data_IF_941342229341
#
_entry.id   IF_941342229341
#
_cell.length_a   1.000
_cell.length_b   1.000
_cell.length_c   1.000
_cell.angle_alpha   90.00
_cell.angle_beta   90.00
_cell.angle_gamma   90.00
#
_symmetry.space_group_name_H-M   'P 1'
#
loop_
_entity.id
_entity.type
_entity.pdbx_description
1 polymer ?
#
# COMPACT_ATOMS: atom_id res chain seq x y z
N UNK A 1 -3.27 21.05 -11.18
CA UNK A 1 -2.26 21.70 -12.35
C UNK A 1 -1.74 22.85 -12.29
N UNK A 2 -0.48 22.87 -13.00
CA UNK A 2 0.68 23.86 -13.25
C UNK A 2 0.19 25.03 -14.30
N UNK A 3 -0.08 26.24 -13.26
CA UNK A 3 -0.13 27.50 -14.01
C UNK A 3 0.92 28.41 -15.03
N UNK A 4 0.91 28.32 -16.58
CA UNK A 4 1.78 29.41 -16.58
C UNK A 4 1.36 30.48 -17.90
N UNK A 5 -0.09 31.15 -16.66
CA UNK A 5 -0.71 32.94 -16.63
C UNK A 5 0.08 33.48 -16.42
N UNK A 6 0.27 35.29 -16.70
CA UNK A 6 1.10 35.74 -16.94
C UNK A 6 2.00 35.82 -15.39
N UNK A 7 1.16 36.46 -13.92
CA UNK A 7 0.91 36.29 -12.68
C UNK A 7 2.05 35.00 -12.24
N UNK A 8 2.51 33.81 -12.87
CA UNK A 8 3.10 32.75 -12.17
C UNK A 8 4.00 32.84 -12.85
N UNK A 9 3.89 33.56 -14.57
CA UNK A 9 5.07 33.37 -15.38
C UNK A 9 6.20 34.55 -14.42
N UNK A 10 5.51 35.44 -14.59
CA UNK A 10 6.30 36.88 -13.44
C UNK A 10 6.90 36.80 -12.22
N UNK A 11 6.17 35.71 -11.40
CA UNK A 11 6.65 35.23 -9.95
C UNK A 11 7.72 34.14 -10.04
N UNK A 12 7.71 33.36 -11.20
CA UNK A 12 9.08 32.32 -11.44
C UNK A 12 9.90 33.47 -12.15
N UNK A 13 9.72 34.14 -12.45
CA UNK A 13 11.31 34.98 -13.34
C UNK A 13 11.25 35.60 -12.01
N UNK A 14 10.72 36.65 -11.21
CA UNK A 14 11.28 37.18 -10.16
C UNK A 14 12.46 36.01 -9.52
N UNK A 15 11.78 34.31 -8.67
CA UNK A 15 12.53 33.76 -8.23
C UNK A 15 13.86 33.20 -9.01
N UNK A 16 13.61 32.97 -10.37
CA UNK A 16 14.99 33.18 -11.05
C UNK A 16 14.49 31.07 -11.59
N UNK A 17 13.31 31.41 -11.09
CA UNK A 17 12.59 29.62 -11.99
C UNK A 17 12.61 29.71 -13.42
N UNK A 18 13.34 28.79 -14.20
CA UNK A 18 12.89 28.22 -15.35
C UNK A 18 11.00 27.89 -15.99
N UNK A 19 10.67 28.95 -16.24
CA UNK A 19 9.38 28.94 -16.38
C UNK A 19 9.21 28.07 -17.92
N UNK A 20 10.04 28.02 -18.49
CA UNK A 20 10.04 26.93 -19.76
C UNK A 20 10.12 25.42 -19.11
N UNK A 21 10.62 25.34 -18.31
CA UNK A 21 11.11 23.69 -17.54
C UNK A 21 10.08 23.04 -17.01
N UNK A 22 9.10 22.11 -18.13
CA UNK A 22 8.04 21.58 -16.91
C UNK A 22 8.02 21.33 -15.26
N UNK A 23 9.20 20.38 -15.19
CA UNK A 23 9.56 20.32 -14.04
C UNK A 23 9.33 21.27 -12.82
N UNK A 24 9.90 21.86 -13.41
CA UNK A 24 10.38 23.59 -12.24
C UNK A 24 9.06 24.36 -12.34
N UNK A 25 8.18 24.00 -13.29
CA UNK A 25 6.82 24.13 -13.25
C UNK A 25 5.82 24.05 -12.43
N UNK A 26 5.84 22.14 -12.29
CA UNK A 26 5.49 21.68 -11.52
C UNK A 26 5.58 21.80 -10.16
N UNK A 27 7.10 21.84 -9.75
CA UNK A 27 7.36 22.09 -8.34
C UNK A 27 6.96 23.83 -7.97
N UNK A 28 7.17 24.50 -8.93
CA UNK A 28 6.83 26.28 -8.17
C UNK A 28 4.95 26.27 -8.10
N UNK A 29 3.95 25.04 -8.84
CA UNK A 29 2.65 24.85 -8.54
C UNK A 29 2.51 24.59 -7.26
N UNK A 30 3.26 23.21 -6.82
CA UNK A 30 3.28 22.75 -5.74
C UNK A 30 3.76 23.50 -4.73
N UNK A 31 4.67 24.32 -4.67
CA UNK A 31 4.51 25.09 -3.43
C UNK A 31 3.67 26.15 -3.39
N UNK A 32 3.30 26.76 -4.49
CA UNK A 32 2.50 28.21 -4.63
C UNK A 32 1.22 26.98 -3.44
N UNK A 33 0.72 26.06 -4.00
CA UNK A 33 -0.41 25.65 -3.34
C UNK A 33 -0.17 25.67 -2.01
N UNK A 34 0.88 24.91 -1.32
CA UNK A 34 1.61 24.78 0.05
C UNK A 34 1.14 26.15 0.54
N UNK A 35 1.95 26.62 -0.24
CA UNK A 35 1.67 28.52 0.49
C UNK A 35 0.28 28.54 0.63
N UNK A 36 -0.30 28.47 -0.07
CA UNK A 36 -1.49 28.82 -0.02
C UNK A 36 -2.59 28.14 0.72
N UNK A 37 -2.27 26.64 1.26
CA UNK A 37 -2.81 26.17 1.92
C UNK A 37 -2.81 26.00 3.45
N UNK A 38 -1.50 26.56 3.61
CA UNK A 38 -0.72 26.90 5.05
C UNK A 38 -1.08 28.19 5.76
N UNK A 39 -1.76 29.37 4.62
CA UNK A 39 -2.15 30.87 5.17
C UNK A 39 -3.64 30.77 5.36
N UNK A 40 -4.17 29.61 4.38
CA UNK A 40 -5.95 29.82 4.71
C UNK A 40 -5.89 28.79 6.10
N UNK A 41 -5.02 28.05 6.62
CA UNK A 41 -5.20 27.29 7.65
C UNK A 41 -5.05 27.83 8.75
N UNK A 42 -4.12 28.81 8.64
CA UNK A 42 -3.37 29.72 9.71
C UNK A 42 -4.59 30.74 9.84
N UNK A 43 -4.85 31.39 8.54
CA UNK A 43 -6.05 32.36 9.03
C UNK A 43 -7.47 31.72 9.71
N UNK A 44 -8.06 30.66 9.61
CA UNK A 44 -9.22 30.04 10.66
C UNK A 44 -8.53 29.22 11.54
N UNK A 45 -7.63 29.16 11.85
CA UNK A 45 -7.11 28.92 13.54
C UNK A 45 -7.23 29.91 14.33
N UNK A 46 -6.73 31.36 13.41
CA UNK A 46 -6.61 32.52 13.98
C UNK A 46 -8.28 32.90 14.43
N UNK A 47 -9.25 32.87 13.59
CA UNK A 47 -10.35 33.31 13.36
C UNK A 47 -11.17 32.31 14.45
N UNK A 48 -10.84 30.96 14.28
CA UNK A 48 -11.80 30.19 15.31
C UNK A 48 -11.19 28.48 15.31
N UNK A 49 -10.41 28.39 16.49
CA UNK A 49 -8.99 27.63 17.24
C UNK A 49 -10.25 26.36 16.91
N UNK A 50 -11.59 26.25 16.95
CA UNK A 50 -12.41 24.95 17.14
C UNK A 50 -13.16 24.70 15.41
N UNK A 51 -12.95 25.19 14.58
CA UNK A 51 -12.95 25.49 12.95
C UNK A 51 -12.64 24.19 12.43
N UNK A 52 -13.78 23.27 11.95
CA UNK A 52 -12.83 22.06 11.34
C UNK A 52 -12.72 22.55 10.00
N UNK A 53 -11.50 21.88 9.90
CA UNK A 53 -10.92 22.44 8.56
C UNK A 53 -10.31 21.03 7.74
N UNK A 54 -10.43 20.90 6.11
CA UNK A 54 -9.75 19.90 5.54
C UNK A 54 -9.55 20.07 4.22
N UNK A 55 -8.74 19.60 3.49
CA UNK A 55 -7.85 20.46 2.38
C UNK A 55 -8.52 19.45 1.04
N UNK A 56 -8.98 19.41 0.28
CA UNK A 56 -9.00 18.76 -0.47
C UNK A 56 -8.03 18.33 -2.25
N UNK A 57 -7.80 17.46 -2.07
CA UNK A 57 -6.49 17.23 -3.16
C UNK A 57 -4.80 17.39 -2.49
N UNK A 58 -5.00 17.68 -1.53
CA UNK A 58 -3.48 17.18 -0.36
C UNK A 58 -3.56 15.46 -0.25
N UNK A 59 -2.08 15.26 0.09
CA UNK A 59 -1.61 14.30 0.47
C UNK A 59 -2.53 14.14 1.73
N UNK A 60 -2.62 12.52 2.38
CA UNK A 60 -3.29 12.64 3.81
C UNK A 60 -2.33 13.17 4.75
N UNK A 61 -1.20 12.91 4.88
CA UNK A 61 -0.10 13.92 5.32
C UNK A 61 0.07 15.42 5.42
N UNK A 62 -0.10 15.92 4.44
CA UNK A 62 -0.59 17.55 3.90
C UNK A 62 -2.07 17.41 4.96
N UNK A 63 -3.00 16.83 5.03
CA UNK A 63 -4.41 17.28 5.73
C UNK A 63 -4.02 16.92 6.91
N UNK A 64 -3.21 15.96 6.97
CA UNK A 64 -3.08 15.98 8.98
C UNK A 64 -2.22 17.01 9.59
N UNK A 65 -1.29 17.89 8.73
CA UNK A 65 -0.19 18.67 9.45
C UNK A 65 -1.27 19.85 9.49
N UNK A 66 -2.40 20.33 8.52
CA UNK A 66 -2.75 21.54 8.22
C UNK A 66 -4.24 21.56 8.44
N UNK A 67 -5.01 20.08 8.35
CA UNK A 67 -6.34 20.15 9.21
C UNK A 67 -6.83 19.53 10.34
N UNK A 68 -8.31 19.58 10.90
CA UNK A 68 -8.74 18.56 12.40
C UNK A 68 -8.92 17.65 11.84
N UNK A 69 -9.11 16.81 10.78
CA UNK A 69 -9.59 15.45 9.92
C UNK A 69 -9.14 15.43 8.81
N UNK A 70 -9.26 13.95 8.26
CA UNK A 70 -8.74 13.38 7.02
C UNK A 70 -9.71 12.71 6.49
N UNK A 71 -10.24 12.86 4.74
CA UNK A 71 -11.10 12.49 4.25
C UNK A 71 -10.65 11.92 2.94
N UNK A 72 -10.79 11.03 3.02
CA UNK A 72 -10.45 10.28 1.24
C UNK A 72 -11.68 9.85 0.84
N UNK A 73 -11.74 10.09 -0.57
CA UNK A 73 -12.93 9.59 -1.85
C UNK A 73 -12.75 8.55 -2.25
N UNK A 74 -13.58 7.69 -1.76
CA UNK A 74 -13.71 6.26 -2.47
C UNK A 74 -14.68 6.27 -4.01
N UNK A 75 -14.23 6.68 -5.43
CA UNK A 75 -15.03 6.96 -6.05
C UNK A 75 -14.43 6.13 -7.14
N UNK A 76 -15.25 5.62 -8.10
CA UNK A 76 -14.56 4.73 -9.10
C UNK A 76 -14.57 3.82 -9.18
N UNK A 77 -14.51 2.67 -9.78
CA UNK A 77 -14.01 0.73 -9.87
C UNK A 77 -12.74 0.89 -9.29
N UNK A 78 -11.60 1.24 -9.25
CA UNK A 78 -9.88 1.30 -8.58
C UNK A 78 -10.26 1.14 -6.89
N UNK A 79 -11.28 1.63 -6.16
CA UNK A 79 -11.53 1.81 -4.72
C UNK A 79 -11.16 0.64 -4.05
N UNK A 80 -11.91 -0.74 -4.55
CA UNK A 80 -11.49 -1.79 -4.13
C UNK A 80 -10.02 -2.04 -3.60
N UNK A 81 -9.59 -1.75 -4.36
CA UNK A 81 -7.50 -1.57 -4.02
C UNK A 81 -7.46 -0.73 -3.50
N UNK A 82 -7.66 0.59 -4.06
CA UNK A 82 -7.03 1.64 -3.05
C UNK A 82 -7.84 1.54 -1.84
N UNK A 83 -8.61 1.32 -1.51
CA UNK A 83 -9.46 1.29 -0.14
C UNK A 83 -8.66 0.60 1.59
N UNK A 84 -8.24 -0.43 0.88
CA UNK A 84 -7.21 -1.31 2.08
C UNK A 84 -6.33 -0.39 2.23
N UNK A 85 -5.58 -0.12 1.56
CA UNK A 85 -4.52 0.78 1.07
C UNK A 85 -4.16 2.32 1.86
N UNK A 86 -5.40 2.92 1.41
CA UNK A 86 -5.92 4.54 1.96
C UNK A 86 -6.16 4.12 4.04
N UNK A 87 -7.24 3.27 4.04
CA UNK A 87 -7.84 3.08 5.58
C UNK A 87 -6.80 2.87 6.61
N UNK A 88 -5.81 2.01 5.88
CA UNK A 88 -4.96 1.46 6.96
C UNK A 88 -3.92 2.53 6.91
N UNK A 89 -3.46 3.27 6.13
CA UNK A 89 -2.36 4.67 6.16
C UNK A 89 -3.00 5.50 7.22
N UNK A 90 -4.35 6.09 6.69
CA UNK A 90 -5.02 7.24 7.46
C UNK A 90 -5.11 7.04 8.78
N UNK A 91 -5.59 6.35 9.06
CA UNK A 91 -5.82 5.64 10.80
C UNK A 91 -4.57 5.50 11.76
N UNK A 92 -3.02 5.71 10.80
CA UNK A 92 -2.17 5.66 11.90
C UNK A 92 -1.38 7.32 11.72
N UNK A 93 -2.20 8.11 11.14
CA UNK A 93 -2.31 9.67 11.33
C UNK A 93 -2.52 10.81 12.56
N UNK A 94 -2.70 10.13 13.33
CA UNK A 94 -3.94 9.98 14.73
C UNK A 94 -5.00 11.81 14.95
N UNK A 95 -5.34 11.85 13.37
CA UNK A 95 -7.14 12.89 12.97
C UNK A 95 -8.03 11.63 12.53
N UNK A 96 -9.19 11.99 12.89
CA UNK A 96 -10.48 11.74 12.93
C UNK A 96 -10.43 11.02 11.29
N UNK A 97 -10.91 10.18 10.70
CA UNK A 97 -10.94 9.97 9.26
C UNK A 97 -12.15 9.82 8.87
N UNK A 98 -12.70 10.75 7.89
CA UNK A 98 -13.97 10.23 6.66
C UNK A 98 -13.87 9.88 5.50
N UNK A 99 -14.68 8.51 5.60
CA UNK A 99 -14.65 8.27 4.47
C UNK A 99 -15.74 8.19 3.55
N UNK A 100 -15.83 8.78 2.39
CA UNK A 100 -16.52 9.45 1.72
C UNK A 100 -16.51 8.68 0.57
N UNK A 101 -17.94 8.14 -0.07
CA UNK A 101 -18.24 7.28 -1.01
C UNK A 101 -19.63 7.99 -2.01
N UNK A 102 -18.81 8.33 -3.21
CA UNK A 102 -20.29 8.61 -4.24
C UNK A 102 -21.38 7.39 -4.13
N UNK A 103 -22.83 7.78 -4.53
CA UNK A 103 -23.64 7.27 -4.21
C UNK A 103 -23.69 6.13 -5.75
N UNK A 104 -23.16 7.22 -6.70
CA UNK A 104 -22.88 7.05 -8.07
C UNK A 104 -22.09 5.64 -8.60
N UNK A 105 -22.31 5.09 -10.11
CA UNK A 105 -22.06 4.00 -10.55
C UNK A 105 -20.59 3.93 -11.09
N UNK A 106 -20.17 4.87 -11.84
CA UNK A 106 -19.39 5.36 -12.78
C UNK A 106 -18.47 6.00 -12.09
N UNK A 107 -18.29 7.27 -11.52
CA UNK A 107 -17.98 8.35 -11.59
C UNK A 107 -18.48 9.54 -10.95
N UNK A 108 -18.03 10.16 -10.37
CA UNK A 108 -18.93 11.83 -9.30
C UNK A 108 -19.96 12.43 -10.52
N UNK A 109 -20.90 12.92 -10.00
CA UNK A 109 -21.74 13.70 -11.34
C UNK A 109 -22.25 12.63 -11.90
N UNK A 110 -22.22 11.08 -12.19
CA UNK A 110 -23.11 9.94 -12.37
C UNK A 110 -24.62 10.16 -12.26
N UNK A 111 -25.27 11.24 -12.70
CA UNK A 111 -26.05 11.25 -12.41
C UNK A 111 -27.51 10.06 -12.48
N UNK A 112 -27.62 9.25 -13.97
CA UNK A 112 -28.30 8.03 -14.19
C UNK A 112 -27.78 7.12 -13.24
N UNK A 113 -26.39 7.39 -13.07
CA UNK A 113 -25.74 5.82 -12.12
C UNK A 113 -26.13 5.52 -10.84
N UNK A 114 -26.50 4.36 -10.07
CA UNK A 114 -26.68 4.26 -9.07
C UNK A 114 -25.80 2.92 -8.10
N UNK A 115 -25.22 2.73 -7.54
CA UNK A 115 -24.25 1.74 -6.89
C UNK A 115 -25.20 0.72 -6.35
N UNK A 116 -24.87 -0.35 -6.09
CA UNK A 116 -26.04 -1.05 -4.94
C UNK A 116 -25.40 -1.35 -3.66
N UNK A 117 -26.63 -1.92 -3.56
CA UNK A 117 -26.54 -1.83 -1.64
C UNK A 117 -25.46 -2.45 -1.21
N UNK A 118 -25.24 -3.45 -1.66
CA UNK A 118 -24.15 -4.46 -1.51
C UNK A 118 -22.49 -3.57 -1.21
N UNK A 119 -22.49 -3.05 -2.73
CA UNK A 119 -21.26 -2.00 -2.59
C UNK A 119 -21.29 -1.37 -1.39
N UNK A 120 -22.46 -0.23 -1.53
CA UNK A 120 -22.68 1.06 -0.27
C UNK A 120 -21.97 0.44 0.86
N UNK A 121 -23.10 -0.95 1.26
CA UNK A 121 -23.23 -1.57 2.75
C UNK A 121 -21.60 -1.74 2.56
N UNK A 122 -20.43 -2.73 1.59
CA UNK A 122 -18.88 -2.98 1.82
C UNK A 122 -18.02 -1.71 2.20
N UNK A 123 -18.32 -0.17 1.22
CA UNK A 123 -17.21 0.29 1.12
C UNK A 123 -17.49 1.46 2.73
N UNK A 124 -18.89 1.33 3.47
CA UNK A 124 -18.89 2.39 4.42
C UNK A 124 -18.60 0.91 5.72
N UNK A 125 -19.56 -0.25 5.56
CA UNK A 125 -18.93 -1.18 6.60
C UNK A 125 -17.34 -1.37 6.60
N UNK A 126 -16.38 -1.51 5.81
CA UNK A 126 -15.15 -1.83 5.76
C UNK A 126 -14.32 -0.33 6.50
N UNK A 127 -14.91 1.10 6.20
CA UNK A 127 -14.15 2.57 6.79
C UNK A 127 -14.81 2.31 8.44
N UNK A 128 -15.94 1.78 8.76
CA UNK A 128 -16.56 1.92 10.41
C UNK A 128 -15.40 0.64 10.67
N UNK A 129 -15.55 -0.26 10.02
CA UNK A 129 -14.41 -1.62 10.90
C UNK A 129 -12.80 -1.15 10.75
N UNK A 130 -12.78 -0.06 9.82
CA UNK A 130 -11.29 0.31 10.10
C UNK A 130 -11.44 1.72 10.60
N UNK A 131 -12.15 1.66 11.71
CA UNK A 131 -12.28 3.06 12.91
C UNK A 131 -12.39 4.87 12.13
N UNK A 132 -12.91 4.64 10.65
CA UNK A 132 -13.10 5.92 9.92
C UNK A 132 -14.66 6.07 10.75
N UNK A 133 -15.31 7.08 10.47
CA UNK A 133 -16.58 7.85 9.83
C UNK A 133 -16.67 8.08 8.41
N UNK A 134 -17.95 7.95 8.35
CA UNK A 134 -18.76 7.15 6.94
C UNK A 134 -19.61 8.62 6.53
N UNK A 135 -19.32 9.02 5.20
CA UNK A 135 -20.37 9.66 4.32
C UNK A 135 -20.92 9.31 3.25
N UNK A 136 -21.75 9.80 2.73
CA UNK A 136 -22.20 9.33 1.20
C UNK A 136 -22.32 10.80 0.39
N UNK A 137 -21.75 11.22 -0.52
CA UNK A 137 -21.57 12.12 -1.45
C UNK A 137 -22.63 11.70 -2.50
N UNK A 138 -23.55 12.93 -2.68
CA UNK A 138 -24.67 12.82 -3.96
C UNK A 138 -24.44 14.50 -4.61
N UNK A 139 -24.66 14.45 -5.55
CA UNK A 139 -25.14 15.61 -6.54
C UNK A 139 -26.63 16.17 -6.26
N UNK A 140 -27.06 17.30 -6.22
CA UNK A 140 -28.99 17.24 -6.74
C UNK A 140 -28.59 18.16 -7.84
N UNK A 141 -29.86 17.67 -8.57
CA UNK A 141 -29.98 18.08 -10.07
C UNK A 141 -30.05 19.64 -9.68
N UNK A 142 -29.75 19.95 -10.71
CA UNK A 142 -29.65 21.79 -11.07
C UNK A 142 -31.61 22.51 -11.02
N UNK A 143 -32.28 21.74 -10.60
CA UNK A 143 -33.69 21.88 -10.28
C UNK A 143 -33.81 21.55 -8.54
N UNK A 144 -33.09 21.35 -7.97
CA UNK A 144 -33.14 21.18 -6.51
C UNK A 144 -33.91 19.94 -6.18
N UNK A 145 -33.92 19.22 -7.46
CA UNK A 145 -34.70 17.82 -7.16
C UNK A 145 -34.29 16.53 -5.97
N UNK A 146 -34.92 16.43 -5.21
CA UNK A 146 -34.42 14.99 -4.33
C UNK A 146 -34.79 13.76 -5.01
N UNK A 147 -33.59 13.14 -5.37
CA UNK A 147 -33.57 11.16 -5.90
C UNK A 147 -34.52 10.40 -4.39
N UNK A 148 -35.34 10.49 -4.53
CA UNK A 148 -36.13 9.15 -3.49
C UNK A 148 -35.10 8.03 -3.39
N UNK A 149 -35.19 7.54 -4.48
CA UNK A 149 -35.01 6.01 -4.80
C UNK A 149 -33.47 6.23 -3.82
N UNK A 150 -32.72 7.10 -4.14
CA UNK A 150 -31.50 7.27 -3.69
C UNK A 150 -31.10 7.60 -2.12
N UNK A 151 -32.21 8.17 -1.93
CA UNK A 151 -32.38 8.39 -0.36
C UNK A 151 -32.82 7.32 0.74
N UNK A 152 -33.33 6.22 0.11
CA UNK A 152 -34.17 4.79 0.41
C UNK A 152 -33.17 3.74 0.34
N UNK A 153 -32.33 3.89 -0.73
CA UNK A 153 -31.12 3.16 -0.71
C UNK A 153 -29.81 3.66 0.68
N UNK A 154 -29.72 4.87 0.73
CA UNK A 154 -28.86 5.12 1.84
C UNK A 154 -29.66 4.46 3.27
N UNK A 155 -30.60 4.79 3.29
CA UNK A 155 -31.63 4.82 4.72
C UNK A 155 -31.33 3.11 5.08
N UNK A 156 -31.48 2.53 3.79
CA UNK A 156 -31.58 0.85 3.84
C UNK A 156 -30.23 0.44 4.35
N UNK A 157 -29.27 1.23 3.88
CA UNK A 157 -27.84 0.49 4.41
C UNK A 157 -27.47 1.26 5.65
N UNK A 158 -27.61 2.31 5.92
CA UNK A 158 -27.37 2.75 7.08
C UNK A 158 -27.99 2.44 8.37
N UNK A 159 -29.08 2.33 8.39
CA UNK A 159 -30.11 1.49 9.22
C UNK A 159 -29.64 -0.24 9.54
N UNK A 160 -29.21 -1.06 8.29
CA UNK A 160 -28.18 -1.80 8.53
C UNK A 160 -26.94 -1.95 9.58
N UNK A 161 -26.19 -0.85 8.91
CA UNK A 161 -24.79 -0.26 9.80
C UNK A 161 -24.84 -0.10 10.95
N UNK A 162 -26.32 0.96 11.45
CA UNK A 162 -26.25 1.41 12.70
C UNK A 162 -26.08 0.81 13.75
N UNK A 163 -27.20 -0.62 13.38
CA UNK A 163 -27.13 -1.82 14.91
C UNK A 163 -25.51 -2.53 15.03
N UNK A 164 -24.86 -2.04 14.10
CA UNK A 164 -23.46 -2.26 15.00
C UNK A 164 -23.02 -1.07 15.27
N UNK A 165 -23.14 -0.01 15.97
CA UNK A 165 -22.63 1.54 15.78
C UNK A 165 -21.59 1.26 17.28
N UNK A 166 -22.44 0.53 18.43
CA UNK A 166 -21.50 0.18 19.43
C UNK A 166 -20.41 -0.62 19.28
N UNK A 167 -19.75 -1.36 18.20
CA UNK A 167 -18.86 -2.14 17.99
C UNK A 167 -17.70 -1.26 17.35
N UNK A 168 -18.18 -0.02 16.42
CA UNK A 168 -17.27 0.50 15.86
C UNK A 168 -16.88 2.16 16.63
N UNK A 169 -17.61 2.92 18.26
CA UNK A 169 -17.01 3.83 18.52
C UNK A 169 -15.74 3.55 19.58
N UNK A 170 -15.09 4.82 19.65
CA UNK A 170 -13.98 4.35 20.33
C UNK A 170 -12.85 3.34 20.31
N UNK A 171 -13.29 2.06 19.14
CA UNK A 171 -12.62 1.24 18.42
C UNK A 171 -10.76 1.81 18.49
N UNK A 172 -9.87 0.72 18.68
CA UNK A 172 -8.78 0.43 18.32
C UNK A 172 -8.37 -0.06 17.11
N UNK A 173 -7.65 -0.23 16.28
CA UNK A 173 -7.32 -1.31 15.26
C UNK A 173 -5.43 -1.80 15.88
N UNK A 174 -6.39 -3.66 15.96
CA UNK A 174 -5.23 -4.62 16.40
C UNK A 174 -4.82 -4.87 15.03
N UNK A 175 -3.22 -4.85 15.30
CA UNK A 175 -2.44 -5.02 14.03
C UNK A 175 -1.37 -6.36 14.33
N UNK A 176 -0.42 -6.94 13.88
CA UNK A 176 1.02 -7.52 14.13
C UNK A 176 2.00 -6.96 12.95
N UNK A 177 1.36 -6.60 11.60
CA UNK A 177 2.63 -6.59 10.72
C UNK A 177 2.53 -5.03 9.88
N UNK A 178 3.22 -4.39 9.65
CA UNK A 178 3.44 -3.26 9.25
C UNK A 178 3.79 -2.66 7.24
N UNK A 179 3.25 -2.90 6.85
CA UNK A 179 4.03 -2.57 5.65
C UNK A 179 4.65 -1.31 5.69
N UNK A 180 6.09 -1.30 5.26
CA UNK A 180 6.76 0.32 5.51
C UNK A 180 6.83 0.22 3.91
N UNK A 181 6.49 1.92 3.89
CA UNK A 181 6.35 2.21 2.28
C UNK A 181 7.15 3.55 2.47
N UNK A 182 8.21 4.29 1.51
CA UNK A 182 8.29 5.43 1.50
C UNK A 182 7.07 6.15 1.14
N UNK A 183 7.58 7.61 1.79
CA UNK A 183 6.42 8.51 1.52
C UNK A 183 5.71 9.20 0.24
N UNK A 184 6.96 9.77 -0.70
CA UNK A 184 6.69 9.25 -2.02
C UNK A 184 6.00 8.33 -3.04
N UNK A 185 5.20 6.79 -2.16
CA UNK A 185 4.31 6.04 -2.74
C UNK A 185 2.83 7.04 -2.82
N UNK A 186 2.59 7.58 -2.06
CA UNK A 186 1.29 8.26 -2.05
C UNK A 186 1.53 9.48 -3.18
N UNK A 187 2.62 9.86 -3.66
CA UNK A 187 2.58 10.80 -4.98
C UNK A 187 2.75 10.17 -6.46
N UNK A 188 1.63 9.74 -6.65
CA UNK A 188 1.29 9.31 -8.02
C UNK A 188 1.99 10.03 -9.22
N UNK A 189 2.26 11.20 -9.26
CA UNK A 189 2.83 12.12 -10.34
C UNK A 189 4.30 11.74 -10.91
N UNK A 190 4.91 11.17 -9.86
CA UNK A 190 6.36 10.91 -10.25
C UNK A 190 6.50 9.36 -10.60
N UNK A 191 7.03 8.35 -11.66
CA UNK A 191 7.45 7.34 -11.60
C UNK A 191 7.61 6.38 -10.69
N UNK A 192 8.71 6.92 -9.59
CA UNK A 192 8.56 6.39 -8.36
C UNK A 192 7.88 5.96 -7.06
N UNK A 193 6.99 7.19 -7.48
CA UNK A 193 6.09 7.37 -6.49
C UNK A 193 4.49 5.85 -7.14
N UNK A 194 4.67 5.86 -8.16
CA UNK A 194 3.76 4.77 -8.96
C UNK A 194 4.09 3.70 -8.97
N UNK A 195 5.66 3.01 -8.93
CA UNK A 195 6.15 2.20 -8.82
C UNK A 195 5.74 2.03 -7.29
N UNK A 196 6.04 2.45 -6.26
CA UNK A 196 6.16 1.91 -5.13
C UNK A 196 4.43 2.21 -4.26
N UNK A 197 3.50 2.69 -5.39
CA UNK A 197 2.18 2.33 -4.66
C UNK A 197 1.76 0.87 -5.24
N UNK A 198 2.71 1.04 -6.72
CA UNK A 198 2.03 -0.81 -7.24
C UNK A 198 2.65 -1.53 -6.16
N UNK A 199 3.58 -1.58 -5.51
CA UNK A 199 4.21 -2.80 -4.44
C UNK A 199 3.08 -2.53 -3.57
N UNK A 200 2.76 -1.20 -3.01
CA UNK A 200 2.03 -1.34 -1.86
C UNK A 200 0.50 -1.84 -1.98
N UNK A 201 0.05 -1.76 -3.23
CA UNK A 201 -1.36 -2.66 -3.82
C UNK A 201 -1.42 -3.50 -3.86
N UNK A 202 0.61 -4.68 -4.36
CA UNK A 202 0.34 -5.74 -4.12
C UNK A 202 0.59 -6.46 -3.12
N UNK A 203 1.23 -6.04 -1.95
CA UNK A 203 1.16 -6.27 -1.09
C UNK A 203 0.21 -6.36 0.14
N UNK A 204 -0.76 -5.00 0.04
CA UNK A 204 -1.91 -5.18 0.86
C UNK A 204 -2.99 -6.19 -0.15
N UNK A 205 -3.20 -6.51 -1.28
CA UNK A 205 -3.68 -7.73 -1.86
C UNK A 205 -3.27 -9.06 -1.54
N UNK A 206 -2.16 -9.17 -1.39
CA UNK A 206 -1.68 -10.76 -0.85
C UNK A 206 -2.16 -10.70 0.75
N UNK A 207 -1.74 -9.87 1.83
CA UNK A 207 -1.86 -9.37 3.04
C UNK A 207 -3.59 -9.73 3.63
N UNK A 208 -4.72 -9.09 2.65
CA UNK A 208 -6.18 -9.54 2.53
C UNK A 208 -6.44 -10.30 2.21
N UNK A 209 -5.73 -10.98 1.21
CA UNK A 209 -6.19 -12.22 1.26
C UNK A 209 -5.86 -13.67 2.01
N UNK A 210 -4.46 -13.22 2.39
CA UNK A 210 -3.74 -14.05 3.54
C UNK A 210 -5.07 -13.77 5.20
N UNK A 211 -5.58 -12.88 5.09
CA UNK A 211 -6.03 -12.39 6.12
C UNK A 211 -5.52 -11.85 7.58
N UNK A 212 -4.47 -11.20 6.83
CA UNK A 212 -3.02 -10.83 7.96
C UNK A 212 -3.57 -9.36 8.73
N UNK A 213 -3.30 -9.31 9.68
CA UNK A 213 -3.83 -7.96 10.37
C UNK A 213 -2.42 -7.04 10.38
N UNK A 214 -2.64 -5.85 9.15
CA UNK A 214 -1.84 -5.18 9.26
C UNK A 214 -2.42 -3.47 9.32
N UNK A 215 -0.82 -2.96 9.31
CA UNK A 215 -0.84 -1.24 9.11
C UNK A 215 -0.27 -0.78 7.31
N UNK A 216 -0.49 0.44 7.58
CA UNK A 216 0.64 1.01 6.30
C UNK A 216 1.38 2.64 7.08
N UNK A 217 2.46 2.05 6.54
CA UNK A 217 3.35 3.11 7.52
C UNK A 217 4.43 3.63 7.13
N UNK A 218 4.86 4.95 6.93
CA UNK A 218 6.43 5.63 6.32
C UNK A 218 7.33 5.36 7.16
N UNK A 219 8.69 5.89 7.06
CA UNK A 219 9.65 5.50 7.99
C UNK A 219 9.42 6.47 9.18
N UNK A 220 9.24 7.16 9.44
CA UNK A 220 9.31 8.43 10.13
C UNK A 220 7.88 8.23 11.11
N UNK A 221 7.02 7.08 11.09
CA UNK A 221 6.11 6.62 11.74
C UNK A 221 6.74 5.96 13.26
N UNK A 222 5.87 5.22 14.18
CA UNK A 222 6.30 4.47 15.40
C UNK A 222 6.77 2.79 14.59
N UNK A 223 7.51 2.02 14.87
CA UNK A 223 7.56 0.88 15.09
C UNK A 223 7.28 -0.01 15.98
N UNK A 224 7.10 0.37 17.05
CA UNK A 224 7.01 -0.49 18.56
C UNK A 224 5.87 -1.41 18.55
N UNK A 225 4.70 -0.90 17.87
CA UNK A 225 3.53 -1.65 17.99
C UNK A 225 3.56 -2.77 17.04
N UNK A 226 4.19 -3.28 16.02
CA UNK A 226 4.30 -4.28 15.22
C UNK A 226 5.26 -5.17 15.75
N UNK A 227 5.07 -6.18 15.23
CA UNK A 227 6.01 -7.54 15.02
C UNK A 227 6.93 -8.28 14.46
N UNK A 228 6.66 -7.75 13.04
CA UNK A 228 6.91 -8.02 11.55
C UNK A 228 6.90 -6.43 11.00
N UNK A 229 7.74 -5.82 10.54
CA UNK A 229 7.94 -5.13 9.72
C UNK A 229 8.39 -5.72 7.91
N UNK A 230 7.61 -5.10 6.80
CA UNK A 230 7.74 -5.42 5.73
C UNK A 230 8.29 -4.12 5.13
N UNK A 231 9.40 -4.52 4.12
CA UNK A 231 9.91 -3.64 3.54
C UNK A 231 9.94 -3.95 2.05
N UNK A 232 8.97 -2.92 1.52
CA UNK A 232 8.17 -3.24 0.38
C UNK A 232 9.45 -3.26 -0.92
N UNK A 233 9.16 -3.89 -1.99
CA UNK A 233 9.82 -3.95 -3.24
C UNK A 233 11.03 -3.08 -3.92
N UNK A 234 10.22 -1.80 -3.26
CA UNK A 234 11.39 0.02 -3.88
C UNK A 234 11.42 0.36 -2.69
N UNK A 235 11.62 -0.24 -1.09
CA UNK A 235 11.70 0.97 0.15
C UNK A 235 13.07 0.82 0.18
N UNK A 236 14.08 1.38 -0.36
CA UNK A 236 15.27 1.76 0.26
C UNK A 236 15.14 2.62 1.48
N UNK A 237 16.01 2.65 2.51
CA UNK A 237 15.76 3.67 3.58
C UNK A 237 17.55 4.24 3.77
N UNK A 238 17.00 5.44 4.31
CA UNK A 238 18.71 6.21 5.31
C UNK A 238 18.72 5.39 6.76
N UNK A 239 20.11 6.40 6.82
CA UNK A 239 20.78 6.02 8.28
C UNK A 239 19.83 6.00 9.49
N UNK A 240 19.21 6.69 9.46
CA UNK A 240 18.42 7.11 10.56
C UNK A 240 17.17 5.97 10.78
N UNK A 241 16.43 5.75 9.79
CA UNK A 241 15.43 4.73 9.30
C UNK A 241 16.27 3.51 10.25
N UNK A 242 17.46 3.35 9.58
CA UNK A 242 17.53 1.95 9.74
C UNK A 242 18.44 1.62 11.52
N UNK A 243 19.03 2.87 11.95
CA UNK A 243 19.03 2.42 13.42
C UNK A 243 17.70 2.34 13.83
N UNK A 244 16.16 2.67 14.04
CA UNK A 244 15.22 2.90 14.67
C UNK A 244 15.03 0.94 14.02
N UNK A 245 15.04 0.90 12.83
CA UNK A 245 14.70 -0.44 12.46
C UNK A 245 15.52 -1.24 13.05
N UNK A 246 16.85 -1.17 12.99
CA UNK A 246 17.87 -2.08 14.61
C UNK A 246 17.46 -1.87 15.88
N UNK A 247 16.88 -1.20 16.45
CA UNK A 247 16.63 -1.21 17.68
C UNK A 247 15.15 -2.11 18.12
N UNK A 248 14.36 -1.76 16.97
CA UNK A 248 13.12 -2.34 16.75
C UNK A 248 13.19 -4.22 16.80
N UNK A 249 14.51 -4.64 15.84
CA UNK A 249 14.95 -5.94 16.02
C UNK A 249 15.44 -6.17 17.31
N UNK A 250 16.31 -5.74 17.75
CA UNK A 250 16.83 -5.70 19.17
C UNK A 250 15.41 -5.94 20.44
N UNK A 251 14.65 -5.16 20.06
CA UNK A 251 13.09 -5.74 20.81
C UNK A 251 12.51 -6.86 20.50
N UNK A 252 12.88 -7.75 19.57
CA UNK A 252 12.51 -8.92 18.74
C UNK A 252 11.10 -8.84 18.15
N UNK A 253 11.62 -7.99 17.05
CA UNK A 253 10.82 -7.52 15.80
C UNK A 253 11.29 -8.11 14.88
N UNK A 254 10.86 -8.77 13.76
CA UNK A 254 11.43 -9.07 12.42
C UNK A 254 11.29 -8.64 11.34
N UNK A 255 11.91 -8.79 10.24
CA UNK A 255 11.68 -8.07 8.97
C UNK A 255 11.86 -9.02 8.09
N UNK A 256 10.87 -8.50 6.90
CA UNK A 256 10.26 -9.44 6.11
C UNK A 256 10.84 -8.08 4.49
N UNK A 257 11.98 -8.35 4.02
CA UNK A 257 12.77 -7.55 2.50
C UNK A 257 12.28 -8.17 1.61
N UNK A 258 11.86 -7.27 0.80
CA UNK A 258 11.85 -7.88 -0.96
C UNK A 258 12.48 -6.66 -1.93
N UNK A 259 13.03 -7.22 -3.01
CA UNK A 259 13.98 -6.54 -3.85
C UNK A 259 14.83 -5.43 -3.32
N UNK A 260 14.69 -4.50 -3.12
CA UNK A 260 15.39 -3.09 -2.39
C UNK A 260 14.93 -2.83 -0.97
N UNK A 261 14.60 -3.43 -0.64
CA UNK A 261 13.91 -3.16 0.81
C UNK A 261 14.93 -3.29 1.67
N UNK A 262 15.60 -2.51 2.26
CA UNK A 262 16.03 -2.04 3.64
C UNK A 262 17.72 -1.91 3.01
N UNK A 263 17.97 -1.76 1.48
CA UNK A 263 19.18 -1.40 0.81
C UNK A 263 19.17 0.26 1.47
N UNK A 264 20.31 0.95 1.11
CA UNK A 264 20.79 2.44 1.08
C UNK A 264 20.30 3.20 0.35
N UNK A 265 19.75 4.32 0.83
CA UNK A 265 19.57 5.47 -0.79
C UNK A 265 20.59 5.99 -1.47
N UNK A 266 20.38 5.22 -2.44
CA UNK A 266 21.48 6.15 -3.60
C UNK A 266 23.37 4.80 -3.60
N UNK A 267 22.99 3.65 -3.23
CA UNK A 267 23.66 2.59 -3.00
C UNK A 267 22.91 1.33 -2.73
N UNK A 268 23.95 0.02 -2.99
CA UNK A 268 23.63 -1.19 -2.92
C UNK A 268 23.88 -1.92 -1.79
N UNK A 269 24.35 -1.05 -0.92
CA UNK A 269 24.99 -1.18 0.74
C UNK A 269 23.50 -1.66 1.96
N UNK A 270 23.57 -2.88 2.08
CA UNK A 270 22.51 -3.13 3.28
C UNK A 270 22.79 -2.46 4.55
N UNK A 271 21.59 -1.75 4.89
CA UNK A 271 21.39 -1.57 6.49
C UNK A 271 20.94 -2.15 7.22
N UNK A 272 20.73 -3.08 6.93
CA UNK A 272 19.86 -3.62 8.18
C UNK A 272 20.96 -5.34 8.51
N UNK A 273 21.12 -5.65 10.01
CA UNK A 273 21.56 -6.63 9.88
C UNK A 273 21.21 -8.01 9.45
N UNK A 274 20.90 -7.87 8.41
CA UNK A 274 20.81 -9.06 7.55
C UNK A 274 22.16 -9.68 6.84
N UNK A 275 22.62 -11.17 7.10
CA UNK A 275 23.83 -11.89 6.46
C UNK A 275 23.92 -11.95 5.28
N UNK A 276 23.68 -10.76 4.20
CA UNK A 276 23.52 -10.86 3.13
C UNK A 276 24.34 -10.11 2.19
N UNK A 277 25.11 -9.64 0.75
CA UNK A 277 25.73 -8.78 0.32
C UNK A 277 24.97 -8.64 -1.18
N UNK A 278 24.76 -7.47 -1.31
CA UNK A 278 24.07 -7.28 -2.66
C UNK A 278 25.37 -7.11 -3.85
N UNK A 279 25.16 -7.76 -4.98
CA UNK A 279 25.92 -7.33 -5.97
C UNK A 279 25.50 -6.22 -6.33
N UNK A 280 24.10 -5.88 -7.01
CA UNK A 280 23.85 -4.86 -7.69
C UNK A 280 22.54 -5.79 -8.25
N UNK A 281 22.27 -5.13 -9.03
CA UNK A 281 20.89 -5.50 -10.19
C UNK A 281 21.06 -7.01 -10.40
N UNK A 282 20.30 -7.66 -10.63
CA UNK A 282 20.36 -8.99 -11.27
C UNK A 282 20.27 -9.02 -12.76
N UNK A 283 21.40 -9.80 -13.01
CA UNK A 283 21.92 -9.79 -14.33
C UNK A 283 20.76 -10.80 -15.66
N UNK A 284 19.94 -11.68 -14.63
CA UNK A 284 18.74 -11.88 -15.14
C UNK A 284 17.52 -11.35 -15.39
N UNK A 285 17.09 -11.49 -16.63
CA UNK A 285 15.97 -11.00 -16.40
C UNK A 285 14.73 -11.49 -17.69
N UNK A 286 14.04 -12.08 -18.22
CA UNK A 286 13.54 -13.00 -16.84
C UNK A 286 14.78 -13.69 -15.87
N UNK A 287 14.09 -13.57 -14.35
CA UNK A 287 14.88 -14.89 -13.73
C UNK A 287 13.87 -15.93 -13.33
N UNK A 288 14.32 -16.89 -12.78
CA UNK A 288 13.68 -18.19 -12.41
C UNK A 288 14.19 -18.23 -10.56
N UNK A 289 12.94 -18.49 -9.76
CA UNK A 289 12.80 -19.11 -8.86
C UNK A 289 12.46 -20.83 -8.64
N UNK A 290 13.89 -21.49 -7.91
CA UNK A 290 13.21 -22.91 -7.34
C UNK A 290 13.33 -22.74 -5.95
N UNK A 291 12.61 -23.13 -5.42
CA UNK A 291 12.40 -23.21 -3.96
C UNK A 291 12.54 -24.20 -3.10
N UNK A 292 13.15 -24.59 -2.45
CA UNK A 292 12.92 -25.77 -1.71
C UNK A 292 11.77 -26.13 -1.01
N UNK A 293 11.55 -27.73 -0.89
CA UNK A 293 10.07 -28.57 -0.84
C UNK A 293 10.49 -28.88 0.85
N UNK A 294 10.97 -28.66 1.40
CA UNK A 294 10.86 -28.71 2.87
C UNK A 294 10.24 -26.97 2.94
N UNK A 295 11.25 -26.04 2.27
CA UNK A 295 9.81 -24.50 2.77
C UNK A 295 8.93 -24.76 2.78
N UNK A 296 8.54 -24.75 1.47
CA UNK A 296 7.49 -24.94 0.69
C UNK A 296 6.60 -25.67 0.26
N UNK A 297 6.15 -26.76 0.54
CA UNK A 297 6.03 -28.02 -0.18
C UNK A 297 4.29 -27.83 -0.95
N UNK A 298 3.69 -26.51 -1.08
CA UNK A 298 2.76 -26.32 -2.23
C UNK A 298 3.09 -25.95 -3.09
N UNK A 299 4.68 -25.48 -3.16
CA UNK A 299 5.68 -24.65 -4.20
C UNK A 299 5.75 -25.72 -5.55
N UNK A 300 5.36 -25.45 -6.47
CA UNK A 300 5.87 -25.99 -8.19
C UNK A 300 7.06 -26.43 -7.87
N UNK A 301 7.19 -27.82 -8.17
CA UNK A 301 8.48 -28.63 -8.39
C UNK A 301 9.15 -28.14 -9.54
N UNK A 302 9.29 -27.52 -10.07
CA UNK A 302 9.77 -26.76 -11.41
C UNK A 302 10.59 -24.96 -11.03
N UNK A 303 11.12 -24.67 -11.62
CA UNK A 303 11.43 -22.96 -11.85
C UNK A 303 10.15 -22.55 -12.73
N UNK A 304 9.78 -21.65 -11.41
CA UNK A 304 8.87 -20.79 -12.14
C UNK A 304 9.22 -18.73 -12.23
N UNK A 305 8.67 -18.63 -12.87
CA UNK A 305 9.04 -17.14 -13.45
C UNK A 305 8.96 -16.03 -12.69
N UNK A 306 10.18 -15.28 -12.52
CA UNK A 306 10.21 -13.83 -11.66
C UNK A 306 9.80 -12.85 -12.68
N UNK A 307 9.10 -12.05 -13.05
CA UNK A 307 8.62 -11.27 -14.16
C UNK A 307 9.61 -9.87 -14.07
N UNK A 308 9.64 -9.23 -12.75
CA UNK A 308 9.62 -8.12 -12.64
C UNK A 308 12.00 -8.58 -12.45
N UNK A 309 12.92 -7.14 -12.82
CA UNK A 309 14.23 -8.00 -12.66
C UNK A 309 14.48 -6.85 -10.99
N UNK A 310 15.32 -8.28 -10.10
CA UNK A 310 15.32 -8.10 -8.92
C UNK A 310 16.71 -7.69 -8.95
N UNK A 311 17.39 -7.85 -7.80
CA UNK A 311 18.72 -7.59 -7.03
C UNK A 311 19.40 -9.16 -6.95
N UNK A 312 21.20 -8.75 -7.01
CA UNK A 312 21.48 -10.32 -6.60
C UNK A 312 22.08 -10.50 -5.60
N UNK A 313 21.81 -11.17 -4.64
CA UNK A 313 21.85 -11.07 -3.44
C UNK A 313 23.01 -12.45 -3.20
N UNK A 314 24.24 -12.72 -2.49
CA UNK A 314 25.22 -13.30 -1.75
C UNK A 314 24.30 -13.75 -0.23
N UNK A 315 24.04 -14.62 -0.26
CA UNK A 315 23.98 -15.22 1.64
C UNK A 315 25.42 -15.14 2.10
N UNK A 316 25.07 -14.79 3.48
CA UNK A 316 26.65 -14.72 4.23
C UNK A 316 26.87 -16.01 5.73
N UNK A 317 27.77 -15.99 6.33
CA UNK A 317 27.94 -16.74 7.21
C UNK A 317 26.46 -16.61 8.34
N UNK A 318 25.71 -17.33 8.88
CA UNK A 318 24.71 -17.23 9.55
C UNK A 318 23.01 -16.66 8.40
N UNK A 319 23.33 -17.16 7.67
CA UNK A 319 22.04 -17.15 6.61
C UNK A 319 22.10 -18.47 6.49
N UNK A 320 20.43 -18.78 5.98
CA UNK A 320 20.16 -19.99 5.24
C UNK A 320 19.17 -19.75 3.99
N UNK A 321 19.90 -20.47 2.68
CA UNK A 321 19.24 -20.18 1.80
C UNK A 321 17.92 -21.12 1.80
N UNK A 322 17.07 -20.15 1.68
CA UNK A 322 15.51 -21.04 1.05
C UNK A 322 14.99 -21.35 -0.18
N UNK A 323 15.63 -20.17 -1.23
CA UNK A 323 15.17 -20.54 -2.58
C UNK A 323 16.61 -19.99 -3.34
N UNK A 324 16.69 -20.65 -4.44
CA UNK A 324 17.85 -20.34 -5.51
C UNK A 324 17.70 -19.41 -6.82
N UNK A 325 17.99 -18.82 -7.16
CA UNK A 325 17.67 -17.97 -8.99
C UNK A 325 18.24 -18.99 -9.93
N UNK A 326 17.63 -19.51 -10.19
CA UNK A 326 17.65 -20.43 -11.87
C UNK A 326 17.64 -19.40 -13.06
N UNK A 327 18.91 -19.09 -13.52
CA UNK A 327 19.11 -18.39 -14.81
C UNK A 327 18.44 -19.10 -16.33
N UNK A 328 18.26 -18.02 -16.97
CA UNK A 328 17.67 -18.29 -18.40
C UNK A 328 18.53 -18.86 -19.05
N UNK A 329 18.30 -20.04 -20.22
CA UNK A 329 19.08 -20.69 -21.24
C UNK A 329 19.51 -19.93 -21.78
N UNK A 330 19.25 -18.80 -22.07
CA UNK A 330 19.96 -17.61 -22.89
C UNK A 330 19.50 -16.21 -22.59
N UNK A 331 20.48 -15.47 -22.34
CA UNK A 331 20.29 -13.93 -21.76
C UNK A 331 19.60 -13.09 -23.39
N UNK A 332 18.01 -12.97 -23.34
CA UNK A 332 18.29 -12.25 -24.41
C UNK A 332 16.85 -11.38 -24.47
N UNK A 333 16.81 -10.07 -24.57
CA UNK A 333 16.01 -9.43 -24.61
C UNK A 333 14.88 -9.07 -25.99
N UNK A 334 13.75 -9.19 -25.68
CA UNK A 334 13.18 -8.85 -26.76
C UNK A 334 13.53 -7.37 -27.65
N UNK A 335 14.20 -7.83 -29.08
CA UNK A 335 13.95 -6.61 -29.42
C UNK A 335 13.06 -5.89 -30.51
N UNK A 336 12.17 -5.81 -30.42
CA UNK A 336 10.61 -5.73 -30.49
C UNK A 336 10.23 -6.29 -31.79
N UNK A 337 10.95 -7.21 -32.40
CA UNK A 337 10.78 -7.97 -33.99
C UNK A 337 10.81 -9.53 -33.79
N UNK A 338 12.05 -9.77 -33.00
CA UNK A 338 12.37 -11.31 -33.10
C UNK A 338 12.25 -11.87 -31.65
N UNK A 339 12.12 -13.26 -31.76
CA UNK A 339 12.14 -13.94 -30.68
C UNK A 339 11.22 -14.18 -29.51
N UNK A 340 11.53 -15.53 -28.62
CA UNK A 340 10.10 -15.57 -27.46
C UNK A 340 10.87 -14.45 -26.29
N UNK A 341 9.65 -13.53 -25.99
CA UNK A 341 10.19 -13.09 -25.01
C UNK A 341 11.04 -13.67 -23.31
N UNK A 342 10.22 -15.35 -23.19
CA UNK A 342 10.62 -15.90 -22.23
C UNK A 342 11.54 -17.01 -22.83
N UNK A 343 12.59 -17.20 -22.03
CA UNK A 343 13.83 -18.17 -22.61
C UNK A 343 13.27 -19.82 -21.66
N UNK A 344 13.80 -21.07 -21.90
CA UNK A 344 14.01 -21.69 -20.74
C UNK A 344 14.50 -21.39 -19.80
N UNK A 345 14.60 -22.02 -18.07
CA UNK A 345 15.26 -21.98 -17.68
C UNK A 345 16.58 -22.84 -17.61
N UNK A 346 17.72 -22.61 -16.94
CA UNK A 346 18.74 -23.07 -17.49
C UNK A 346 18.98 -23.47 -15.54
N UNK A 347 20.25 -23.04 -15.01
CA UNK A 347 20.68 -23.10 -13.84
C UNK A 347 20.83 -22.68 -12.95
N UNK A 348 21.22 -22.54 -11.66
CA UNK A 348 21.72 -22.03 -10.55
C UNK A 348 22.51 -20.77 -11.17
N UNK A 349 22.49 -20.10 -10.76
CA UNK A 349 23.73 -18.81 -10.71
C UNK A 349 24.41 -18.56 -9.63
N UNK A 350 24.31 -19.12 -8.77
CA UNK A 350 24.77 -18.96 -7.36
C UNK A 350 24.03 -17.57 -6.84
N UNK A 351 22.93 -17.50 -6.99
CA UNK A 351 22.42 -16.13 -6.22
C UNK A 351 21.54 -16.44 -5.73
N UNK A 352 21.07 -16.07 -4.21
CA UNK A 352 19.53 -16.86 -3.72
C UNK A 352 18.76 -16.02 -4.02
N UNK A 353 17.64 -16.53 -4.00
CA UNK A 353 15.83 -15.70 -4.36
C UNK A 353 15.55 -15.55 -2.89
N UNK A 354 15.70 -16.59 -1.74
CA UNK A 354 15.28 -15.63 -0.44
C UNK A 354 16.03 -16.45 0.91
N UNK A 355 16.19 -15.85 1.21
CA UNK A 355 17.10 -15.66 2.04
C UNK A 355 16.92 -15.92 3.88
N UNK A 356 17.02 -16.66 5.05
CA UNK A 356 16.07 -16.55 5.83
C UNK A 356 17.69 -15.81 7.10
N UNK A 357 17.26 -15.46 8.29
CA UNK A 357 18.18 -15.31 9.65
C UNK A 357 17.46 -14.97 10.96
N UNK A 358 18.25 -14.84 11.63
CA UNK A 358 17.49 -14.72 13.04
C UNK A 358 16.95 -12.98 13.36
N UNK A 359 17.33 -12.28 12.27
CA UNK A 359 16.22 -10.78 12.05
C UNK A 359 15.31 -11.04 11.33
N UNK A 360 15.16 -11.80 10.26
CA UNK A 360 14.56 -11.78 9.25
C UNK A 360 14.36 -12.29 7.81
N UNK A 361 13.75 -12.30 6.64
CA UNK A 361 14.01 -12.57 5.74
C UNK A 361 13.78 -12.07 4.64
N UNK A 362 14.70 -12.20 3.49
CA UNK A 362 14.65 -11.32 2.31
C UNK A 362 14.90 -12.31 1.05
N UNK A 363 13.82 -11.81 0.38
CA UNK A 363 13.51 -12.22 -1.13
C UNK A 363 13.86 -11.12 -2.20
N UNK A 364 14.73 -11.73 -2.79
CA UNK A 364 15.91 -11.17 -3.82
C UNK A 364 14.58 -9.85 -4.96
N UNK A 365 13.61 -10.29 -5.46
CA UNK A 365 13.17 -9.81 -6.49
C UNK A 365 11.84 -8.97 -6.05
N UNK A 366 11.35 -8.14 -6.82
CA UNK A 366 10.11 -7.60 -6.41
C UNK A 366 8.99 -8.18 -6.36
N UNK A 367 8.48 -9.04 -5.04
CA UNK A 367 7.30 -9.84 -5.17
C UNK A 367 6.32 -8.99 -5.10
N UNK A 368 5.85 -7.97 -4.27
CA UNK A 368 4.57 -7.58 -4.38
C UNK A 368 4.13 -6.82 -6.00
N UNK A 369 5.02 -6.38 -6.29
CA UNK A 369 4.47 -5.80 -7.95
C UNK A 369 4.29 -6.93 -8.82
N UNK A 370 5.16 -7.76 -9.24
CA UNK A 370 4.81 -9.25 -9.61
C UNK A 370 3.56 -9.85 -9.28
N UNK A 371 2.88 -9.87 -7.96
CA UNK A 371 1.66 -10.78 -7.38
C UNK A 371 0.37 -9.68 -8.11
N UNK A 372 0.90 -8.21 -7.76
CA UNK A 372 -0.12 -6.85 -8.46
C UNK A 372 -0.53 -7.57 -9.69
N UNK A 373 0.55 -7.95 -11.05
CA UNK A 373 0.07 -7.93 -12.39
C UNK A 373 0.20 -8.70 -12.60
N UNK A 374 0.31 -10.53 -11.75
CA UNK A 374 0.06 -11.55 -12.04
C UNK A 374 -0.62 -12.31 -11.25
N UNK A 375 -0.89 -11.82 -10.22
CA UNK A 375 -1.34 -12.72 -9.09
C UNK A 375 -1.27 -14.39 -9.36
N UNK A 376 -0.25 -14.81 -9.01
CA UNK A 376 0.04 -16.31 -9.08
C UNK A 376 -0.42 -17.09 -7.80
N UNK A 377 -0.68 -17.91 -7.61
CA UNK A 377 -1.09 -18.44 -6.43
C UNK A 377 -0.07 -18.70 -5.75
N UNK A 378 1.23 -19.36 -6.39
CA UNK A 378 2.24 -20.09 -5.87
C UNK A 378 3.48 -18.89 -5.09
N UNK A 379 3.19 -17.80 -5.35
CA UNK A 379 4.02 -16.86 -4.37
C UNK A 379 2.82 -16.21 -3.39
N UNK A 380 1.50 -16.20 -3.11
CA UNK A 380 1.12 -16.22 -2.06
C UNK A 380 0.79 -17.43 -1.23
N UNK A 381 1.11 -18.25 -1.67
CA UNK A 381 1.57 -19.75 -0.71
C UNK A 381 3.13 -19.28 -0.19
N UNK A 382 4.07 -19.14 -0.90
CA UNK A 382 5.41 -19.26 -0.37
C UNK A 382 5.36 -18.00 0.65
N UNK A 383 4.89 -16.79 0.17
CA UNK A 383 4.61 -15.55 1.15
C UNK A 383 3.78 -15.92 2.53
N UNK A 384 3.03 -16.43 2.31
CA UNK A 384 2.07 -17.23 3.43
C UNK A 384 3.17 -18.40 4.59
N UNK A 385 3.63 -19.26 3.82
CA UNK A 385 4.80 -19.53 4.73
C UNK A 385 5.95 -19.08 5.25
N UNK A 386 6.48 -17.76 4.25
CA UNK A 386 7.66 -17.45 4.79
C UNK A 386 7.65 -16.16 6.10
N UNK A 387 6.07 -15.64 6.12
CA UNK A 387 5.60 -15.35 7.00
C UNK A 387 5.48 -15.70 8.05
N UNK A 388 4.68 -16.89 7.88
CA UNK A 388 4.34 -17.78 9.32
C UNK A 388 5.62 -18.12 9.88
N UNK A 389 6.91 -17.96 9.17
CA UNK A 389 8.09 -18.45 9.92
C UNK A 389 8.60 -17.42 10.65
N UNK A 390 8.48 -16.11 10.58
CA UNK A 390 8.66 -14.91 11.05
C UNK A 390 7.99 -14.78 12.21
N UNK A 391 6.44 -14.97 11.69
CA UNK A 391 5.48 -14.84 12.99
C UNK A 391 5.01 -16.37 13.15
N UNK A 392 5.43 -17.42 13.91
CA UNK A 392 4.58 -18.51 14.15
C UNK A 392 3.66 -18.53 14.44
N UNK A 393 3.64 -17.42 15.71
CA UNK A 393 2.11 -17.10 16.41
C UNK A 393 1.59 -16.14 16.25
N UNK A 394 0.29 -16.11 15.73
CA UNK A 394 -0.34 -14.47 14.98
C UNK A 394 -1.50 -14.62 15.90
N UNK A 395 -2.05 -13.13 16.50
CA UNK A 395 -3.19 -13.19 17.44
C UNK A 395 -4.59 -13.37 16.38
N UNK A 396 -4.56 -13.68 14.92
CA UNK A 396 -5.81 -14.24 14.61
C UNK A 396 -5.44 -15.28 13.56
N UNK A 397 -6.12 -16.12 13.53
CA UNK A 397 -5.87 -16.90 12.51
C UNK A 397 -7.14 -17.49 11.88
N UNK A 398 -7.42 -17.73 10.24
CA UNK A 398 -8.58 -17.68 9.66
C UNK A 398 -8.29 -19.06 8.96
N UNK A 399 -9.08 -19.62 8.60
CA UNK A 399 -8.78 -21.11 7.99
C UNK A 399 -10.42 -21.06 7.03
N UNK A 400 -10.19 -21.31 6.49
CA UNK A 400 -10.99 -22.03 5.24
C UNK A 400 -12.11 -20.62 4.63
N UNK A 401 -11.40 -19.70 4.52
CA UNK A 401 -12.47 -17.77 4.33
C UNK A 401 -11.98 -17.63 3.18
N UNK A 402 -12.60 -17.28 2.38
CA UNK A 402 -12.40 -16.44 1.07
C UNK A 402 -11.42 -15.69 1.27
N UNK A 403 -10.47 -15.94 -0.07
CA UNK A 403 -9.50 -14.47 0.14
C UNK A 403 -9.86 -13.00 -0.56
N UNK A 404 -11.24 -13.00 -1.46
CA UNK A 404 -12.02 -12.03 -1.32
C UNK A 404 -12.38 -11.41 -0.38
N UNK A 405 -12.74 -11.89 0.88
CA UNK A 405 -13.31 -11.35 1.81
C UNK A 405 -12.36 -10.50 3.00
N UNK A 406 -13.36 -9.55 3.58
CA UNK A 406 -12.02 -8.73 4.79
C UNK A 406 -11.80 -8.69 5.87
N UNK A 407 -10.98 -8.90 6.51
CA UNK A 407 -11.17 -9.11 7.82
C UNK A 407 -10.33 -7.89 8.51
N UNK A 408 -10.51 -7.47 9.48
CA UNK A 408 -10.53 -6.31 10.51
C UNK A 408 -10.67 -7.15 12.20
N UNK A 409 -9.51 -6.83 12.89
CA UNK A 409 -9.52 -6.91 14.21
C UNK A 409 -9.75 -5.23 14.76
N UNK A 410 -10.15 -4.99 16.23
CA UNK A 410 -10.77 -4.04 16.45
C UNK A 410 -10.90 -4.28 18.12
N UNK A 411 -10.05 -3.79 18.82
CA UNK A 411 -9.95 -3.47 20.51
C UNK A 411 -10.28 -2.08 21.08
N UNK A 412 -11.65 -2.29 21.60
CA UNK A 412 -12.48 -1.78 22.80
C UNK A 412 -12.80 -1.91 24.05
N UNK A 413 -12.39 -1.11 24.69
CA UNK A 413 -12.11 -1.61 26.50
C UNK A 413 -11.50 -2.86 26.42
N UNK A 414 -12.47 -3.57 27.05
CA UNK A 414 -11.91 -5.54 27.14
C UNK A 414 -12.79 -6.01 26.05
N UNK A 415 -13.12 -5.74 25.21
CA UNK A 415 -13.63 -6.34 24.05
C UNK A 415 -12.90 -6.13 22.68
N UNK A 416 -12.64 -7.71 22.11
CA UNK A 416 -12.24 -7.71 20.90
C UNK A 416 -13.37 -7.69 19.65
N UNK A 417 -13.34 -7.32 18.96
CA UNK A 417 -14.45 -6.96 17.45
C UNK A 417 -13.77 -7.55 16.44
N UNK A 418 -13.89 -9.45 15.45
CA UNK A 418 -13.80 -9.75 14.87
C UNK A 418 -14.89 -8.97 13.67
N UNK A 419 -14.38 -8.10 12.89
CA UNK A 419 -14.96 -7.86 11.60
C UNK A 419 -14.74 -8.96 10.46
N UNK A 420 -15.73 -9.39 10.23
CA UNK A 420 -15.92 -10.12 8.40
C UNK A 420 -16.98 -9.67 7.68
N UNK A 421 -15.78 -9.13 6.37
CA UNK A 421 -16.90 -8.74 5.32
C UNK A 421 -16.57 -9.85 3.98
N UNK A 422 -17.64 -10.35 4.00
CA UNK A 422 -17.84 -11.28 2.41
C UNK A 422 -18.42 -10.30 1.97
N UNK A 423 -17.67 -9.75 0.48
CA UNK A 423 -17.93 -9.53 -0.52
C UNK A 423 -17.23 -9.20 -1.89
N UNK A 424 -18.37 -9.66 -2.66
CA UNK A 424 -17.96 -10.18 -3.91
C UNK A 424 -18.00 -8.98 -4.76
N UNK A 425 -16.91 -8.43 -5.82
CA UNK A 425 -16.82 -7.02 -6.43
C UNK A 425 -17.82 -7.07 -7.41
N UNK A 426 -19.18 -6.00 -7.75
CA UNK A 426 -19.41 -6.04 -8.98
C UNK A 426 -18.93 -5.96 -10.25
N UNK A 427 -17.64 -5.81 -10.25
CA UNK A 427 -16.80 -5.38 -10.88
C UNK A 427 -15.92 -6.62 -11.74
N UNK A 428 -15.79 -7.15 -12.73
CA UNK A 428 -14.24 -8.21 -13.12
C UNK A 428 -13.26 -7.12 -12.62
N UNK A 429 -11.80 -7.71 -12.21
CA UNK A 429 -10.96 -7.39 -12.20
C UNK A 429 -10.14 -6.55 -13.67
N UNK A 430 -9.97 -4.78 -13.76
CA UNK A 430 -9.73 -5.10 -15.14
C UNK A 430 -8.40 -5.91 -15.57
N UNK A 431 -8.49 -6.62 -17.18
CA UNK A 431 -7.68 -7.10 -17.30
C UNK A 431 -7.05 -6.62 -17.71
#
# INVERSE_FOLDING_TARGET
NPCIGCECIREMKERGIDWQNEKAVFEFARLSRDRFCQRIANQIKQANPNALLYFNGLTFQQQADLGNYLEFEALGRAIYESLPVKAHYARKLNKPVLNMIGRFHKSWADFGGICSADALEYFLGYGLANTMRCTVGDHFHPRGDIQKPVFDLIRTVYGKLQRFSDCYQDAEAVTEFALLTPEYAFDYSTLDGQKALFALWGAAQMFDQMHLLYDVITPDMDFSAYRVLVLLDETRIDPQTAERIKEFLQNGGKVFCCGQGGLALGSEQMLLPLPVQCQGTSPCNPAYISVKAEVCPEFPEMPVTLYHQGMSYRAQPGAEILASIIKPMVEHGWDGEHGNYYTPPDKENGDAAVIESDNGILFSHPLFQTYRECSQPCFLQLTKTLLKRLLPESILEIRNFPGYCRTTLTRQKNRLHLHLMNFHPESPSPS
#
